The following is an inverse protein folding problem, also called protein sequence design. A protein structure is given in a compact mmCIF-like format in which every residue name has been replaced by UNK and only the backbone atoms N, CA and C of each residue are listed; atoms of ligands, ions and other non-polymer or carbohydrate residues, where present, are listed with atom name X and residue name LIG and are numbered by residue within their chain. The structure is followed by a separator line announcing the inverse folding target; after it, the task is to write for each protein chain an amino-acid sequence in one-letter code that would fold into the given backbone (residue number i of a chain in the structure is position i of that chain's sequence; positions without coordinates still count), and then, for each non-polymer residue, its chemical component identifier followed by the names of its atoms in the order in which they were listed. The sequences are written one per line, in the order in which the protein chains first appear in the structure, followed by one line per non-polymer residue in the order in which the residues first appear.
data_IF_054958763494
#
_entry.id   IF_054958763494
#
_cell.length_a   1.000
_cell.length_b   1.000
_cell.length_c   1.000
_cell.angle_alpha   90.00
_cell.angle_beta   90.00
_cell.angle_gamma   90.00
#
_symmetry.space_group_name_H-M   'P 1'
#
loop_
_entity.id
_entity.type
_entity.pdbx_description
1 polymer ?
#
# COMPACT_ATOMS: atom_id res chain seq x y z
N UNK A 1 -15.43 2.09 -12.15
CA UNK A 1 -16.55 2.60 -11.64
C UNK A 1 -16.00 3.38 -10.10
N UNK A 2 -15.80 4.76 -10.81
CA UNK A 2 -15.27 5.82 -9.45
C UNK A 2 -16.35 6.13 -8.40
N UNK A 3 -15.98 5.74 -7.32
CA UNK A 3 -16.73 5.76 -5.97
C UNK A 3 -16.19 6.76 -4.81
N UNK A 4 -16.60 7.72 -4.42
CA UNK A 4 -16.72 8.34 -3.07
C UNK A 4 -16.29 7.52 -1.60
N UNK A 5 -15.44 7.71 -1.34
CA UNK A 5 -15.52 6.55 -0.18
C UNK A 5 -16.53 7.29 1.11
N UNK A 6 -17.38 6.79 0.86
CA UNK A 6 -18.47 6.61 2.19
C UNK A 6 -18.34 5.45 3.05
N UNK A 7 -18.03 4.98 4.41
CA UNK A 7 -17.42 3.68 4.77
C UNK A 7 -18.64 2.63 4.49
N UNK A 8 -19.73 3.08 3.64
CA UNK A 8 -20.40 1.91 3.37
C UNK A 8 -20.00 1.42 1.81
N UNK A 9 -18.52 2.37 0.86
CA UNK A 9 -18.65 1.57 -0.09
C UNK A 9 -17.32 0.43 0.05
N UNK A 10 -16.76 0.22 1.15
CA UNK A 10 -16.31 -1.09 1.86
C UNK A 10 -17.02 -2.21 1.77
N UNK A 11 -18.65 -1.99 1.73
CA UNK A 11 -19.51 -3.08 2.23
C UNK A 11 -20.22 -3.25 0.60
N UNK A 12 -19.73 -2.77 -0.71
CA UNK A 12 -21.01 -2.78 -1.38
C UNK A 12 -19.95 -4.03 -2.40
N UNK A 13 -21.40 -4.70 -3.02
CA UNK A 13 -20.87 -6.01 -3.51
C UNK A 13 -20.02 -5.95 -4.50
N UNK A 14 -20.59 -4.19 -5.21
CA UNK A 14 -19.40 -4.37 -6.80
C UNK A 14 -18.70 -4.22 -6.40
N UNK A 15 -18.25 -3.24 -5.05
CA UNK A 15 -16.34 -2.63 -4.73
C UNK A 15 -15.84 -4.22 -4.85
N UNK A 16 -16.41 -5.08 -3.39
CA UNK A 16 -15.77 -5.81 -2.90
C UNK A 16 -15.49 -7.24 -4.59
N UNK A 17 -15.74 -7.30 -5.44
CA UNK A 17 -15.74 -8.46 -6.42
C UNK A 17 -14.68 -7.62 -7.64
N UNK A 18 -14.46 -6.53 -7.96
CA UNK A 18 -13.41 -6.17 -8.89
C UNK A 18 -11.98 -6.45 -8.38
N UNK A 19 -11.05 -7.03 -9.65
CA UNK A 19 -9.84 -7.40 -9.10
C UNK A 19 -9.08 -5.68 -8.61
N UNK A 20 -9.51 -4.64 -9.23
CA UNK A 20 -8.63 -3.57 -8.81
C UNK A 20 -9.89 -2.44 -8.52
N UNK A 21 -9.59 -2.21 -7.12
CA UNK A 21 -10.31 -1.14 -6.30
C UNK A 21 -9.65 0.66 -6.70
N UNK A 22 -10.27 0.97 -7.00
CA UNK A 22 -9.65 2.58 -6.85
C UNK A 22 -10.77 3.67 -6.46
N UNK A 23 -9.97 4.47 -4.77
CA UNK A 23 -10.42 5.17 -4.28
C UNK A 23 -10.36 6.33 -3.72
N UNK A 24 -11.10 7.50 -4.76
CA UNK A 24 -10.58 9.10 -4.53
C UNK A 24 -11.07 9.42 -2.87
N UNK A 25 -9.72 9.68 -2.46
CA UNK A 25 -9.75 10.31 -1.29
C UNK A 25 -10.15 11.53 -1.05
N UNK A 26 -11.14 12.80 -1.52
CA UNK A 26 -11.63 14.02 -1.41
C UNK A 26 -11.76 14.67 -0.42
N UNK A 27 -12.33 14.23 0.97
CA UNK A 27 -12.59 14.75 1.94
C UNK A 27 -11.50 15.13 3.23
N UNK A 28 -10.48 14.40 2.79
CA UNK A 28 -9.41 13.90 3.87
C UNK A 28 -10.05 12.40 5.26
N UNK A 29 -10.67 11.88 4.46
CA UNK A 29 -11.04 10.54 5.59
C UNK A 29 -9.60 9.93 6.27
N UNK A 30 -10.12 9.52 7.29
CA UNK A 30 -9.26 8.32 8.00
C UNK A 30 -9.44 7.21 7.52
N UNK A 31 -8.71 6.25 7.14
CA UNK A 31 -8.68 5.07 6.37
C UNK A 31 -8.02 4.42 8.22
N UNK A 32 -8.92 3.75 8.49
CA UNK A 32 -8.27 2.87 9.66
C UNK A 32 -7.89 1.59 9.17
N UNK A 33 -7.26 0.75 10.51
CA UNK A 33 -6.88 -0.61 9.88
C UNK A 33 -8.02 -1.26 9.57
N UNK A 34 -9.52 -1.36 10.70
CA UNK A 34 -10.22 -2.35 10.14
C UNK A 34 -11.20 -2.06 8.83
N UNK A 35 -11.17 -0.50 8.49
CA UNK A 35 -11.25 -0.51 6.88
C UNK A 35 -10.48 -0.91 6.35
N UNK A 36 -9.47 -0.91 6.38
CA UNK A 36 -8.36 -1.75 5.55
C UNK A 36 -8.33 -3.12 5.23
N UNK A 37 -9.10 -3.54 6.33
CA UNK A 37 -8.98 -5.52 6.67
C UNK A 37 -10.62 -5.90 5.89
N UNK A 38 -11.30 -5.12 5.85
CA UNK A 38 -12.54 -5.43 4.50
C UNK A 38 -12.37 -5.31 2.98
N UNK A 39 -11.16 -4.68 2.52
CA UNK A 39 -10.21 -4.99 1.13
C UNK A 39 -9.96 -6.29 0.85
N UNK A 40 -10.76 -6.74 0.22
CA UNK A 40 -10.64 -8.42 -0.52
C UNK A 40 -10.31 -8.70 -1.83
N UNK A 41 -10.38 -7.32 -2.67
CA UNK A 41 -9.40 -6.86 -3.62
C UNK A 41 -8.36 -7.66 -4.03
N UNK A 42 -7.46 -7.89 -5.38
CA UNK A 42 -6.16 -8.01 -5.00
C UNK A 42 -5.11 -6.71 -5.74
N UNK A 43 -5.91 -5.66 -5.60
CA UNK A 43 -5.19 -4.55 -5.70
C UNK A 43 -6.14 -3.46 -5.00
N UNK A 44 -5.80 -2.36 -4.38
CA UNK A 44 -6.56 -1.21 -4.24
C UNK A 44 -5.63 -0.05 -4.45
N UNK A 45 -5.91 1.05 -4.81
CA UNK A 45 -5.53 2.06 -5.06
C UNK A 45 -6.07 3.30 -4.33
N UNK A 46 -5.70 4.17 -3.84
CA UNK A 46 -5.91 5.23 -2.87
C UNK A 46 -5.70 6.82 -3.91
N UNK A 47 -5.96 7.15 -4.57
CA UNK A 47 -5.85 8.42 -5.28
C UNK A 47 -6.14 9.64 -4.55
N UNK A 48 -5.69 11.00 -5.34
CA UNK A 48 -5.51 12.71 -4.58
C UNK A 48 -5.35 12.46 -3.05
N UNK A 49 -4.42 11.57 -2.68
CA UNK A 49 -4.30 11.84 -1.02
C UNK A 49 -3.79 12.98 -0.70
N UNK A 50 -4.00 13.96 -0.32
CA UNK A 50 -3.31 15.26 0.20
C UNK A 50 -3.46 15.38 1.82
N UNK A 51 -4.49 14.81 2.50
CA UNK A 51 -4.38 15.36 4.29
C UNK A 51 -5.14 13.91 5.02
N UNK A 52 -5.48 12.93 4.48
CA UNK A 52 -6.01 11.45 5.15
C UNK A 52 -4.75 11.04 5.54
N UNK A 53 -5.50 10.28 6.91
CA UNK A 53 -5.02 9.73 7.16
C UNK A 53 -4.99 8.15 6.87
N UNK A 54 -3.85 6.90 6.58
CA UNK A 54 -3.72 6.18 6.34
C UNK A 54 -2.87 5.34 7.18
N UNK A 55 -3.55 3.76 7.87
CA UNK A 55 -3.26 3.37 8.82
C UNK A 55 -2.03 2.40 8.12
N UNK A 56 -1.29 2.56 7.20
CA UNK A 56 -0.39 1.27 7.01
C UNK A 56 0.62 0.97 8.01
N UNK A 57 1.30 2.09 8.48
CA UNK A 57 2.36 1.01 9.44
C UNK A 57 1.33 0.23 10.51
N UNK A 58 0.38 0.67 11.22
CA UNK A 58 -0.06 -0.37 12.23
C UNK A 58 -0.75 -1.24 12.03
N UNK A 59 -1.40 -1.48 10.10
CA UNK A 59 -2.13 -2.23 9.61
C UNK A 59 -0.56 -3.55 9.08
N UNK A 60 0.80 -3.50 8.99
CA UNK A 60 1.75 -4.09 8.67
C UNK A 60 1.95 -4.99 10.10
N UNK A 61 2.00 -4.00 11.52
CA UNK A 61 2.50 -4.71 12.51
C UNK A 61 1.36 -5.46 12.69
N UNK A 62 -0.07 -5.25 12.60
CA UNK A 62 -0.89 -6.11 12.68
C UNK A 62 -0.68 -7.49 11.73
N UNK A 63 -0.40 -7.08 10.40
CA UNK A 63 0.06 -8.41 9.79
C UNK A 63 1.29 -9.77 10.21
N UNK A 64 1.98 -8.97 10.70
CA UNK A 64 3.28 -9.69 11.31
C UNK A 64 2.59 -9.89 12.79
N UNK A 65 1.95 -9.74 13.89
CA UNK A 65 1.30 -10.05 14.80
C UNK A 65 0.94 -11.30 14.68
N UNK A 66 -0.09 -11.09 13.80
CA UNK A 66 -0.99 -12.39 13.48
C UNK A 66 -0.62 -13.28 12.34
N UNK A 67 0.81 -13.21 12.04
CA UNK A 67 1.44 -13.56 11.05
C UNK A 67 0.76 -14.00 9.94
N UNK A 68 0.06 -13.08 8.96
CA UNK A 68 -1.23 -13.08 8.29
C UNK A 68 -0.98 -12.37 7.11
N UNK A 69 -1.32 -12.51 6.41
CA UNK A 69 -1.13 -11.39 5.07
C UNK A 69 -2.63 -10.95 4.56
N UNK A 70 -2.87 -9.83 3.99
CA UNK A 70 -4.08 -9.80 3.31
C UNK A 70 -4.32 -10.37 1.87
N UNK A 71 -3.03 -10.15 1.41
CA UNK A 71 -3.08 -10.31 0.09
C UNK A 71 -3.71 -9.72 -0.76
N UNK A 72 -3.58 -8.54 -0.54
CA UNK A 72 -4.06 -7.12 -1.45
C UNK A 72 -2.95 -6.27 -1.45
N UNK A 73 -2.53 -6.20 -2.28
CA UNK A 73 -1.61 -5.25 -2.77
C UNK A 73 -2.07 -3.65 -2.69
N UNK A 74 -1.47 -2.73 -1.84
CA UNK A 74 -1.97 -1.23 -1.86
C UNK A 74 -1.12 -0.15 -2.52
N UNK A 75 -1.91 0.79 -2.98
CA UNK A 75 -0.60 1.82 -3.91
C UNK A 75 -1.52 3.25 -3.46
N UNK A 76 -0.63 4.01 -2.52
CA UNK A 76 -0.99 4.88 -2.63
C UNK A 76 -0.47 6.04 -3.85
N UNK A 77 -0.98 6.81 -4.01
CA UNK A 77 -0.88 8.23 -4.99
C UNK A 77 -1.31 9.44 -4.42
N UNK A 78 0.24 9.79 -4.15
CA UNK A 78 -0.10 11.58 -3.87
C UNK A 78 -0.16 12.97 -4.58
N UNK A 79 -0.80 13.85 -4.00
CA UNK A 79 -0.24 14.68 -4.66
C UNK A 79 0.79 15.89 -5.26
N UNK A 80 1.21 15.04 -4.24
CA UNK A 80 2.56 15.69 -3.95
C UNK A 80 3.75 14.70 -3.57
N UNK A 81 5.02 15.04 -4.02
CA UNK A 81 6.24 14.09 -3.39
C UNK A 81 6.53 14.03 -2.36
N UNK A 82 6.07 15.34 -1.58
CA UNK A 82 6.87 15.58 -0.31
C UNK A 82 5.72 15.11 0.43
N UNK A 83 4.56 14.57 0.21
CA UNK A 83 3.88 13.47 0.97
C UNK A 83 4.58 12.03 1.12
N UNK A 84 4.69 11.58 -0.16
CA UNK A 84 5.21 10.32 -0.39
C UNK A 84 6.78 10.20 0.25
N UNK A 85 8.01 11.20 0.43
CA UNK A 85 8.77 11.08 1.01
C UNK A 85 8.66 11.13 2.49
N UNK A 86 7.70 11.86 3.09
CA UNK A 86 7.29 11.74 3.94
C UNK A 86 6.75 10.75 5.02
N UNK A 87 5.94 9.93 4.18
CA UNK A 87 5.47 8.15 4.19
C UNK A 87 6.39 7.46 4.47
N UNK A 88 7.25 7.35 3.41
CA UNK A 88 8.74 6.58 3.80
C UNK A 88 9.58 7.04 4.69
N UNK A 89 9.65 8.12 5.29
CA UNK A 89 10.23 8.06 6.29
C UNK A 89 10.09 7.44 7.67
N UNK A 90 8.79 7.77 7.80
CA UNK A 90 7.69 7.39 8.82
C UNK A 90 8.09 5.47 8.30
N UNK A 91 7.81 4.93 7.42
CA UNK A 91 8.37 3.16 7.25
C UNK A 91 9.82 3.22 7.83
N UNK A 92 10.80 4.02 7.09
CA UNK A 92 12.27 3.63 7.93
C UNK A 92 12.54 4.27 9.24
N UNK A 93 11.50 4.85 9.90
CA UNK A 93 11.74 4.72 11.46
C UNK A 93 10.79 3.26 11.78
N UNK A 94 9.80 3.17 11.06
CA UNK A 94 9.08 1.95 12.03
C UNK A 94 9.91 0.52 11.47
N UNK A 95 10.40 0.19 10.44
CA UNK A 95 10.78 -1.03 9.38
C UNK A 95 12.19 -1.00 9.29
N UNK A 96 13.50 -0.03 9.60
CA UNK A 96 14.22 0.77 9.29
C UNK A 96 15.19 -0.62 9.19
N UNK A 97 15.72 -1.65 9.50
CA UNK A 97 16.02 -2.97 9.93
C UNK A 97 15.88 -4.17 8.56
N UNK A 98 14.80 -3.99 8.26
CA UNK A 98 14.02 -4.58 7.03
C UNK A 98 14.39 -3.82 5.79
N UNK A 99 15.61 -3.09 5.27
CA UNK A 99 16.25 -2.39 4.31
C UNK A 99 16.42 -3.65 3.34
N UNK A 100 16.01 -3.48 2.18
CA UNK A 100 16.51 -4.67 0.96
C UNK A 100 16.53 -3.82 -0.37
N UNK A 101 17.19 -4.38 -1.33
CA UNK A 101 17.29 -4.37 -2.85
C UNK A 101 15.93 -4.25 -3.83
N UNK A 102 14.90 -5.28 -3.21
CA UNK A 102 14.24 -5.80 -3.93
C UNK A 102 14.61 -6.19 -5.31
N UNK A 103 15.40 -7.05 -5.27
CA UNK A 103 15.88 -7.48 -6.55
C UNK A 103 14.90 -8.72 -7.81
N UNK A 104 14.04 -8.83 -6.41
CA UNK A 104 12.85 -9.81 -7.40
C UNK A 104 11.48 -8.77 -7.95
N UNK A 105 11.97 -7.41 -7.69
CA UNK A 105 10.76 -6.58 -8.33
C UNK A 105 10.99 -6.07 -9.75
N UNK A 106 9.97 -5.94 -10.72
CA UNK A 106 10.39 -5.26 -12.18
C UNK A 106 9.79 -4.11 -12.20
N UNK A 107 10.13 -3.10 -11.26
CA UNK A 107 9.55 -1.99 -11.52
C UNK A 107 10.40 -0.67 -11.72
N UNK A 108 10.14 0.24 -12.37
CA UNK A 108 11.08 1.60 -12.01
C UNK A 108 10.90 2.66 -10.53
N UNK A 109 11.97 1.76 -9.97
CA UNK A 109 11.77 2.84 -8.83
C UNK A 109 12.18 4.07 -8.03
N UNK A 110 11.71 5.37 -7.47
CA UNK A 110 12.26 6.53 -7.55
C UNK A 110 14.39 6.17 -6.60
N UNK A 111 15.04 6.67 -7.65
CA UNK A 111 16.17 7.09 -7.43
C UNK A 111 16.25 7.65 -5.87
N UNK A 112 17.69 6.73 -4.91
CA UNK A 112 17.79 7.08 -3.63
C UNK A 112 16.24 6.71 -2.72
N UNK A 113 15.19 6.26 -3.05
CA UNK A 113 13.90 5.97 -2.48
C UNK A 113 14.04 4.90 -1.13
N UNK A 114 13.58 4.64 -0.15
CA UNK A 114 13.92 4.01 0.83
C UNK A 114 13.02 2.91 0.22
N UNK A 115 13.63 1.30 0.26
CA UNK A 115 12.94 0.02 0.34
C UNK A 115 12.87 -0.88 0.99
N UNK A 116 11.89 -1.48 0.89
CA UNK A 116 11.63 -2.23 2.34
C UNK A 116 11.37 -4.10 1.92
N UNK A 117 12.03 -5.12 2.47
CA UNK A 117 11.07 -6.14 2.81
C UNK A 117 10.99 -6.55 4.48
N UNK A 118 9.67 -6.80 4.33
CA UNK A 118 9.51 -6.71 6.14
C UNK A 118 9.03 -8.14 6.15
N UNK A 119 9.38 -9.11 6.37
CA UNK A 119 8.85 -10.36 7.04
C UNK A 119 7.20 -10.35 7.61
N UNK A 120 6.69 -11.18 7.35
CA UNK A 120 5.47 -11.48 8.00
C UNK A 120 5.25 -12.81 8.84
N UNK A 121 6.02 -13.71 8.42
CA UNK A 121 6.34 -15.21 8.55
C UNK A 121 7.15 -15.81 7.77
N UNK A 122 7.61 -16.94 7.86
CA UNK A 122 9.22 -18.02 7.16
C UNK A 122 8.40 -17.90 5.29
N UNK A 123 7.08 -17.92 5.51
CA UNK A 123 6.92 -17.62 3.60
C UNK A 123 6.50 -16.72 3.21
N UNK A 124 6.19 -15.36 3.95
CA UNK A 124 5.41 -14.27 3.45
C UNK A 124 6.13 -13.29 4.06
N UNK A 125 6.37 -11.86 3.79
CA UNK A 125 6.63 -10.58 3.55
C UNK A 125 5.93 -9.27 2.94
N UNK A 126 6.47 -8.52 3.31
CA UNK A 126 5.67 -7.43 3.01
C UNK A 126 7.29 -6.25 2.43
N UNK A 127 7.01 -5.86 0.95
CA UNK A 127 7.46 -5.23 0.57
C UNK A 127 7.12 -3.85 0.18
N UNK A 128 7.67 -2.85 0.19
CA UNK A 128 7.07 -1.53 0.51
C UNK A 128 8.43 -0.44 -0.65
N UNK A 129 7.95 -0.02 -1.34
CA UNK A 129 8.69 0.49 -2.30
C UNK A 129 8.09 1.94 -2.87
N UNK A 130 8.55 3.26 -3.22
CA UNK A 130 7.87 4.15 -4.22
C UNK A 130 8.76 3.60 -5.92
N UNK A 131 7.35 4.23 -6.44
CA UNK A 131 7.60 4.57 -8.09
C UNK A 131 7.30 5.54 -8.59
N UNK A 132 7.57 6.11 -10.01
CA UNK A 132 6.98 6.88 -10.64
C UNK A 132 5.47 6.34 -11.19
N UNK A 133 4.96 7.58 -11.19
CA UNK A 133 3.50 7.32 -11.98
C UNK A 133 4.17 7.69 -13.14
N UNK A 134 3.89 6.88 -15.01
CA UNK A 134 4.13 7.06 -15.90
C UNK A 134 2.99 8.03 -16.53
N UNK A 135 1.92 7.94 -16.29
CA UNK A 135 0.91 8.73 -16.79
C UNK A 135 0.85 9.84 -16.00
N UNK A 136 1.15 10.07 -15.43
CA UNK A 136 0.88 11.54 -14.86
C UNK A 136 2.57 12.33 -14.18
N UNK A 137 2.69 12.76 -15.22
CA UNK A 137 4.43 13.28 -14.82
C UNK A 137 4.34 13.86 -13.63
N UNK A 138 5.39 13.46 -12.75
CA UNK A 138 5.57 14.43 -11.17
C UNK A 138 4.73 13.74 -10.36
N UNK A 139 4.08 12.81 -10.59
CA UNK A 139 3.53 11.62 -9.15
C UNK A 139 4.19 10.58 -8.99
N UNK A 140 4.30 10.56 -7.53
CA UNK A 140 4.96 9.03 -7.01
C UNK A 140 3.93 8.40 -6.23
N UNK A 141 3.93 6.93 -6.21
CA UNK A 141 3.35 6.35 -5.80
C UNK A 141 4.57 5.03 -4.68
N UNK A 142 3.46 4.99 -3.79
CA UNK A 142 4.00 3.95 -2.57
C UNK A 142 3.10 3.02 -2.83
N UNK A 143 3.55 1.68 -2.88
CA UNK A 143 3.35 0.19 -3.33
C UNK A 143 3.56 -0.67 -2.45
N UNK A 144 2.73 -0.92 -1.51
CA UNK A 144 2.98 -2.22 -0.18
C UNK A 144 2.17 -3.41 -0.80
N UNK A 145 3.37 -4.70 -1.22
CA UNK A 145 2.67 -5.21 -1.72
C UNK A 145 3.16 -6.83 -0.96
N UNK A 146 2.14 -7.98 -0.79
CA UNK A 146 2.69 -8.63 0.29
C UNK A 146 2.60 -9.89 -0.82
N UNK A 147 3.97 -10.27 -0.46
CA UNK A 147 4.89 -11.49 -1.60
C UNK A 147 4.49 -12.66 -0.55
N UNK A 148 4.20 -13.71 -1.07
CA UNK A 148 4.50 -15.35 -0.71
C UNK A 148 5.42 -15.76 -1.48
N UNK A 149 5.96 -17.00 -0.73
CA UNK A 149 7.37 -17.49 -0.93
C UNK A 149 6.99 -18.78 -0.75
N UNK A 150 5.73 -19.21 -2.02
CA UNK A 150 5.27 -20.25 -2.40
C UNK A 150 5.66 -20.46 -3.54
N UNK A 151 6.68 -21.54 -3.29
CA UNK A 151 7.83 -22.05 -4.11
C UNK A 151 6.96 -21.97 -5.46
N UNK A 152 7.75 -21.69 -6.54
CA UNK A 152 7.25 -22.14 -8.06
C UNK A 152 7.22 -23.47 -8.26
N UNK A 153 5.78 -24.09 -8.36
CA UNK A 153 5.67 -25.13 -9.17
C UNK A 153 5.00 -25.02 -10.21
#
# INVERSE_FOLDING_TARGET
MITLPDTSTYDNNIATSAETLILLLVADPIVTVEDLKKLNNKRVEFERFRFSKIDMIPLIKYQIETKKATGTTLVIAADGKGFIKKMLRKFQKAFGEYRSDLDDVNERFIPGSYKFSIPINDESRIQVYAIEDRDESDRWKIVIKPVSEVLGL
#
